data_IF_072252326855
#
_entry.id   IF_072252326855
#
_cell.length_a   1.000
_cell.length_b   1.000
_cell.length_c   1.000
_cell.angle_alpha   90.00
_cell.angle_beta   90.00
_cell.angle_gamma   90.00
#
_symmetry.space_group_name_H-M   'P 1'
#
loop_
_entity.id
_entity.type
_entity.pdbx_description
1 polymer ?
#
# COMPACT_ATOMS: atom_id res chain seq x y z
N UNK A 1 -14.32 18.20 12.66
CA UNK A 1 -12.98 18.38 12.55
C UNK A 1 -12.39 17.00 12.66
N UNK A 2 -12.24 16.22 11.45
CA UNK A 2 -12.05 14.84 11.79
C UNK A 2 -10.32 15.17 11.25
N UNK A 3 -9.85 14.26 12.49
CA UNK A 3 -8.52 14.28 12.82
C UNK A 3 -7.18 13.20 12.15
N UNK A 4 -8.05 12.85 11.04
CA UNK A 4 -7.47 11.37 10.04
C UNK A 4 -6.55 12.12 9.01
N UNK A 5 -6.46 13.18 8.46
CA UNK A 5 -5.28 13.34 7.44
C UNK A 5 -4.57 15.09 8.48
N UNK A 6 -3.08 14.49 8.41
CA UNK A 6 -2.38 15.41 8.66
C UNK A 6 -1.87 15.37 7.08
N UNK A 7 -2.34 16.13 6.18
CA UNK A 7 -2.09 16.53 4.58
C UNK A 7 -0.51 16.05 4.44
N UNK A 8 0.04 16.51 5.39
CA UNK A 8 1.82 16.36 5.08
C UNK A 8 2.38 15.00 5.38
N UNK A 9 1.65 14.52 5.79
CA UNK A 9 2.49 13.12 6.23
C UNK A 9 2.42 11.97 5.17
N UNK A 10 1.00 12.52 4.41
CA UNK A 10 0.25 10.78 3.45
C UNK A 10 1.06 11.22 2.11
N UNK A 11 1.22 12.52 1.92
CA UNK A 11 1.81 12.98 0.01
C UNK A 11 3.02 12.61 0.02
N UNK A 12 3.78 12.59 1.19
CA UNK A 12 5.41 12.00 0.34
C UNK A 12 5.50 10.47 -0.57
N UNK A 13 4.95 9.34 0.77
CA UNK A 13 4.75 7.88 -0.10
C UNK A 13 4.22 8.06 -1.35
N UNK A 14 2.91 8.66 -1.39
CA UNK A 14 2.11 8.49 -2.34
C UNK A 14 2.56 9.42 -3.69
N UNK A 15 3.35 10.40 -3.40
CA UNK A 15 4.34 11.36 -4.84
C UNK A 15 5.28 10.13 -5.05
N UNK A 16 5.82 9.74 -3.96
CA UNK A 16 7.26 8.65 -4.59
C UNK A 16 6.65 7.35 -5.55
N UNK A 17 5.06 7.09 -5.04
CA UNK A 17 4.67 6.18 -6.01
C UNK A 17 4.32 6.42 -7.46
N UNK A 18 4.11 7.62 -7.41
CA UNK A 18 3.32 8.44 -8.49
C UNK A 18 4.65 8.51 -9.15
N UNK A 19 5.78 8.75 -8.95
CA UNK A 19 7.23 9.13 -9.93
C UNK A 19 8.01 7.64 -9.86
N UNK A 20 7.15 6.40 -9.01
CA UNK A 20 8.24 5.24 -9.39
C UNK A 20 9.15 4.94 -8.59
N UNK A 21 9.49 6.06 -7.80
CA UNK A 21 10.42 6.12 -6.76
C UNK A 21 10.22 5.21 -5.33
N UNK A 22 10.18 3.45 -5.49
CA UNK A 22 9.62 2.87 -4.83
C UNK A 22 10.28 2.74 -3.32
N UNK A 23 12.01 2.89 -3.91
CA UNK A 23 12.99 2.96 -2.30
C UNK A 23 12.72 4.68 -1.82
N UNK A 24 12.08 5.51 -2.43
CA UNK A 24 12.03 6.70 -1.55
C UNK A 24 10.60 6.40 -0.95
N UNK A 25 9.63 5.86 -1.01
CA UNK A 25 8.31 5.42 -0.71
C UNK A 25 9.12 4.46 0.76
N UNK A 26 9.99 3.19 0.38
CA UNK A 26 10.24 2.09 1.36
C UNK A 26 10.98 3.06 2.62
N UNK A 27 12.25 3.89 1.87
CA UNK A 27 12.70 4.82 3.23
C UNK A 27 11.64 5.72 4.05
N UNK A 28 10.50 6.29 3.42
CA UNK A 28 9.42 7.09 4.48
C UNK A 28 8.79 5.99 5.17
N UNK A 29 8.82 5.08 5.17
CA UNK A 29 7.86 3.62 5.89
C UNK A 29 8.91 3.16 7.09
N UNK A 30 10.05 3.18 6.29
CA UNK A 30 11.32 2.56 7.37
C UNK A 30 11.27 3.73 8.76
N UNK A 31 11.03 4.75 8.74
CA UNK A 31 10.97 6.15 9.45
C UNK A 31 9.83 6.39 10.29
N UNK A 32 8.63 5.78 9.38
CA UNK A 32 6.81 6.51 9.86
C UNK A 32 6.57 5.18 9.75
N UNK A 33 6.93 4.31 10.56
CA UNK A 33 5.73 3.03 10.64
C UNK A 33 4.47 3.08 10.99
N UNK A 34 4.24 3.82 12.00
CA UNK A 34 2.66 4.54 12.68
C UNK A 34 2.12 5.15 11.03
N UNK A 35 2.80 5.38 10.22
CA UNK A 35 1.92 5.86 8.69
C UNK A 35 1.15 4.45 8.06
N UNK A 36 1.68 3.57 9.06
CA UNK A 36 0.73 2.24 8.17
C UNK A 36 -0.46 2.07 7.13
N UNK A 37 -0.95 2.52 8.51
CA UNK A 37 -2.80 2.68 8.37
C UNK A 37 -3.33 3.69 8.12
N UNK A 38 -2.15 4.93 7.66
CA UNK A 38 -2.70 5.85 6.67
C UNK A 38 -2.81 6.31 6.08
N UNK A 39 -4.52 6.20 5.17
CA UNK A 39 -4.85 6.69 3.66
C UNK A 39 -3.80 7.49 2.94
N UNK A 40 -3.27 6.62 1.61
CA UNK A 40 -2.38 7.55 0.93
C UNK A 40 -3.40 8.83 0.01
N UNK A 41 -4.95 7.50 -0.35
CA UNK A 41 -5.70 8.97 -1.32
C UNK A 41 -6.46 9.22 -0.80
N UNK A 42 -7.60 10.03 -1.72
CA UNK A 42 -9.04 10.30 -0.67
C UNK A 42 -9.92 9.68 -0.64
N UNK A 43 -9.75 7.93 -1.05
CA UNK A 43 -10.31 6.73 -1.63
C UNK A 43 -10.11 5.52 -0.02
N UNK A 44 -9.26 6.01 0.43
CA UNK A 44 -8.82 5.23 1.55
C UNK A 44 -7.54 4.23 0.93
N UNK A 45 -6.78 4.63 0.11
CA UNK A 45 -5.92 3.37 -0.62
C UNK A 45 -4.82 3.44 0.45
N UNK A 46 -4.64 2.09 0.83
CA UNK A 46 -3.16 1.66 1.48
C UNK A 46 -2.28 1.59 0.84
N UNK A 47 -0.81 1.44 1.29
CA UNK A 47 0.53 1.71 0.70
C UNK A 47 0.36 0.46 0.10
N UNK A 48 -0.22 -0.47 0.60
CA UNK A 48 -0.68 -2.33 -0.53
C UNK A 48 -1.37 -1.88 -1.80
N UNK A 49 -2.90 -0.90 -1.47
CA UNK A 49 -3.32 -0.64 -2.85
C UNK A 49 -2.59 -0.32 -4.28
N UNK A 50 -1.55 0.77 -3.38
CA UNK A 50 -0.91 1.65 -4.56
C UNK A 50 0.46 0.81 -4.92
N UNK A 51 0.98 -0.30 -4.67
CA UNK A 51 2.12 -0.78 -4.81
C UNK A 51 1.65 -1.90 -5.98
N UNK A 52 0.32 -2.52 -5.76
CA UNK A 52 0.08 -3.24 -6.82
C UNK A 52 0.16 -2.91 -8.03
N UNK A 53 -0.13 -1.06 -8.48
CA UNK A 53 -0.11 -0.66 -9.18
C UNK A 53 1.24 -0.67 -10.00
N UNK A 54 2.61 -0.78 -9.06
CA UNK A 54 4.15 -0.53 -9.67
C UNK A 54 4.40 -1.38 -10.99
N UNK A 55 3.79 -2.36 -11.47
CA UNK A 55 3.84 -3.07 -12.13
C UNK A 55 5.04 -4.27 -12.23
N UNK A 56 5.45 -4.14 -11.01
CA UNK A 56 7.15 -4.91 -10.58
C UNK A 56 6.64 -5.61 -8.83
N UNK A 57 7.71 -6.38 -9.10
CA UNK A 57 7.21 -7.34 -7.76
C UNK A 57 7.71 -7.17 -6.12
N UNK A 58 8.82 -5.49 -6.62
CA UNK A 58 9.33 -5.02 -5.76
C UNK A 58 8.77 -4.25 -4.22
N UNK A 59 8.27 -3.60 -4.79
CA UNK A 59 7.16 -2.72 -3.63
C UNK A 59 6.40 -3.17 -3.17
N UNK A 60 5.96 -4.64 -2.96
CA UNK A 60 4.91 -5.13 -2.45
C UNK A 60 5.68 -5.59 -1.74
N UNK A 61 6.66 -6.37 -2.08
CA UNK A 61 7.73 -7.53 -1.34
C UNK A 61 8.13 -6.61 -0.33
N UNK A 62 9.02 -4.91 -0.40
CA UNK A 62 9.89 -4.50 -0.19
C UNK A 62 8.72 -3.36 1.40
N UNK A 63 7.90 -3.20 0.86
CA UNK A 63 6.76 -2.91 2.28
C UNK A 63 6.29 -3.91 3.17
N UNK A 64 6.16 -5.17 2.19
CA UNK A 64 6.20 -6.55 3.26
C UNK A 64 7.47 -6.71 4.26
N UNK A 65 8.74 -6.28 3.95
CA UNK A 65 9.81 -6.22 4.64
C UNK A 65 9.94 -5.42 6.07
N UNK A 66 8.95 -4.07 6.05
CA UNK A 66 8.66 -3.07 7.12
C UNK A 66 7.38 -3.22 7.75
N UNK A 67 6.38 -4.01 7.06
CA UNK A 67 5.16 -4.51 7.56
C UNK A 67 4.50 -6.09 7.21
N UNK A 68 5.48 -6.95 8.06
CA UNK A 68 5.21 -8.12 8.07
C UNK A 68 3.38 -8.74 8.16
N UNK A 69 2.68 -8.08 8.59
CA UNK A 69 1.34 -8.40 9.25
C UNK A 69 0.37 -6.95 8.84
N UNK A 70 0.44 -6.71 7.57
CA UNK A 70 -0.77 -5.84 7.71
C UNK A 70 -1.69 -5.28 7.34
N UNK A 71 -2.72 -4.84 7.53
CA UNK A 71 -4.20 -4.97 7.23
C UNK A 71 -4.54 -4.83 5.81
N UNK A 72 -4.48 -6.31 5.10
CA UNK A 72 -4.60 -6.72 4.17
C UNK A 72 -6.09 -6.56 3.54
N UNK A 73 -7.03 -6.64 4.60
CA UNK A 73 -8.67 -6.87 4.58
C UNK A 73 -9.22 -5.28 4.82
N UNK A 74 -8.50 -4.40 5.10
CA UNK A 74 -8.76 -3.38 5.33
C UNK A 74 -9.43 -2.38 3.79
N UNK A 75 -10.42 -2.48 3.60
CA UNK A 75 -11.07 -2.01 2.20
C UNK A 75 -10.65 -0.37 1.92
N UNK A 76 -10.78 -0.08 0.80
CA UNK A 76 -10.91 1.51 0.65
C UNK A 76 -12.36 1.94 0.23
N UNK A 77 -12.38 3.11 0.16
CA UNK A 77 -14.13 3.30 -0.68
C UNK A 77 -15.29 2.57 -1.30
N UNK A 78 -14.55 2.17 -2.14
CA UNK A 78 -15.41 1.39 -3.29
C UNK A 78 -15.32 0.25 -2.71
N UNK A 79 -14.77 -0.35 -1.59
CA UNK A 79 -14.74 -2.28 -0.83
C UNK A 79 -13.42 -2.84 -1.33
N UNK A 80 -12.81 -1.86 -2.16
CA UNK A 80 -11.93 -3.08 -2.73
C UNK A 80 -10.57 -3.18 -1.51
N UNK A 81 -10.07 -4.38 -1.27
CA UNK A 81 -8.90 -4.49 -0.82
C UNK A 81 -7.68 -4.71 -1.61
N UNK A 82 -6.55 -4.76 -1.40
CA UNK A 82 -5.21 -4.89 -2.70
C UNK A 82 -5.33 -6.34 -3.32
N UNK A 83 -5.88 -6.95 -2.85
CA UNK A 83 -6.09 -8.33 -3.87
C UNK A 83 -7.15 -8.04 -4.91
N UNK A 84 -7.90 -7.17 -4.26
CA UNK A 84 -9.01 -6.93 -5.55
C UNK A 84 -8.17 -6.33 -7.29
N UNK A 85 -7.34 -5.30 -6.86
CA UNK A 85 -6.75 -4.37 -7.12
C UNK A 85 -5.78 -5.68 -8.03
N UNK A 86 -5.11 -5.70 -7.67
CA UNK A 86 -4.28 -7.12 -8.43
C UNK A 86 -5.06 -8.31 -9.25
N UNK A 87 -6.22 -8.65 -8.77
CA UNK A 87 -6.54 -9.49 -9.64
C UNK A 87 -7.84 -8.58 -11.14
N UNK A 88 -7.79 -6.99 -10.69
CA UNK A 88 -8.62 -6.12 -11.93
C UNK A 88 -7.57 -5.74 -13.10
N UNK A 89 -5.83 -5.50 -12.13
CA UNK A 89 -5.11 -5.35 -13.70
C UNK A 89 -4.16 -6.53 -14.01
N UNK A 90 -4.92 -7.72 -13.62
CA UNK A 90 -4.13 -9.03 -14.04
C UNK A 90 -2.57 -9.28 -13.36
N UNK A 91 -2.60 -8.60 -12.42
CA UNK A 91 -0.84 -8.53 -11.52
C UNK A 91 -1.12 -10.32 -10.62
N UNK A 92 -0.51 -11.09 -11.63
CA UNK A 92 -0.62 -12.32 -10.85
C UNK A 92 0.07 -12.92 -9.41
N UNK A 93 1.16 -12.07 -9.72
CA UNK A 93 2.46 -12.24 -8.35
C UNK A 93 1.92 -11.41 -7.62
N UNK A 94 1.72 -9.86 -7.63
CA UNK A 94 1.16 -9.18 -6.28
C UNK A 94 -0.44 -10.06 -5.56
N UNK A 95 -1.01 -10.72 -6.88
CA UNK A 95 -1.91 -11.38 -5.69
C UNK A 95 -1.51 -12.67 -5.24
N UNK A 96 -0.62 -13.48 -5.38
CA UNK A 96 0.17 -14.65 -4.94
C UNK A 96 0.69 -14.21 -3.64
N UNK A 97 1.26 -13.00 -3.38
CA UNK A 97 2.05 -12.66 -2.46
C UNK A 97 1.02 -12.06 -1.39
N UNK A 98 -0.03 -11.43 -1.49
CA UNK A 98 -1.34 -11.26 -0.79
C UNK A 98 -2.09 -12.21 -0.31
N UNK A 99 -2.26 -13.39 -1.24
CA UNK A 99 -2.35 -14.62 -0.52
C UNK A 99 -2.08 -15.79 0.10
N UNK A 100 -1.15 -15.73 -0.31
CA UNK A 100 -0.38 -16.05 0.84
C UNK A 100 -0.13 -15.66 2.01
N UNK A 101 -0.78 -14.71 2.60
CA UNK A 101 -0.72 -13.51 3.84
C UNK A 101 -2.10 -13.65 4.52
N UNK A 102 -2.88 -13.70 3.21
CA UNK A 102 -4.50 -14.04 4.26
C UNK A 102 -4.93 -15.37 4.33
N UNK A 103 -4.17 -16.27 4.32
CA UNK A 103 -4.55 -17.71 4.23
C UNK A 103 -3.66 -18.02 5.73
N UNK A 104 -3.44 -16.87 6.73
CA UNK A 104 -3.16 -17.73 8.15
C UNK A 104 -4.08 -16.74 9.21
#
# INVERSE_FOLDING_TARGET
MDMMSAPGVVTEPYRAALEGDWEAMKRFYEGNREAEACPLTVTNDTPFHIAVYSGTKSPVRELLQIFPNPPFDRPDDYRNIPLHEAGAIGYVEAARVLLARGSQ
#
